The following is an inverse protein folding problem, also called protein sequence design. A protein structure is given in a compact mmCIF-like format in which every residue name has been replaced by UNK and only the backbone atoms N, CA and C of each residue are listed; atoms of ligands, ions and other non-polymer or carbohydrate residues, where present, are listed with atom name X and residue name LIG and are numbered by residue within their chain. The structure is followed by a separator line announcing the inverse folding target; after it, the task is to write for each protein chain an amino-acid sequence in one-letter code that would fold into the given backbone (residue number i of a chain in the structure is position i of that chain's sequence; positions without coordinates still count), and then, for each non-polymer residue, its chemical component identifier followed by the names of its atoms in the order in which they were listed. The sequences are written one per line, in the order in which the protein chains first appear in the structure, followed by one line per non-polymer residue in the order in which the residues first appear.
data_IF_166113916906
#
_entry.id   IF_166113916906
#
_cell.length_a   1.000
_cell.length_b   1.000
_cell.length_c   1.000
_cell.angle_alpha   90.00
_cell.angle_beta   90.00
_cell.angle_gamma   90.00
#
_symmetry.space_group_name_H-M   'P 1'
#
loop_
_entity.id
_entity.type
_entity.pdbx_description
1 polymer ?
#
# COMPACT_ATOMS: atom_id res chain seq x y z
N UNK A 1 10.24 -12.67 10.76
CA UNK A 1 9.80 -13.53 10.07
C UNK A 1 8.28 -12.99 10.39
N UNK A 2 7.17 -12.67 9.30
CA UNK A 2 5.87 -12.61 9.63
C UNK A 2 5.12 -13.54 10.46
N UNK A 3 4.50 -13.41 11.10
CA UNK A 3 3.10 -14.38 11.74
C UNK A 3 2.36 -15.02 10.63
N UNK A 4 2.17 -16.31 10.22
CA UNK A 4 1.54 -17.03 9.63
C UNK A 4 -0.11 -16.66 9.87
N UNK A 5 -1.01 -15.77 9.10
CA UNK A 5 -2.03 -15.30 9.00
C UNK A 5 -2.08 -13.77 9.39
N UNK A 6 -0.79 -13.28 9.66
CA UNK A 6 -0.55 -11.40 9.80
C UNK A 6 -1.55 -10.90 8.89
N UNK A 7 -1.02 -11.26 7.65
CA UNK A 7 -1.84 -10.41 6.61
C UNK A 7 -3.52 -10.28 6.78
N UNK A 8 -3.96 -11.14 6.83
CA UNK A 8 -5.40 -11.35 7.19
C UNK A 8 -6.23 -10.47 8.04
N UNK A 9 -5.19 -10.57 9.46
CA UNK A 9 -5.52 -9.89 10.31
C UNK A 9 -5.28 -8.22 10.11
N UNK A 10 -4.73 -7.84 9.27
CA UNK A 10 -4.20 -6.79 9.10
C UNK A 10 -5.29 -6.18 7.90
N UNK A 11 -5.73 -6.73 7.11
CA UNK A 11 -6.88 -6.50 6.21
C UNK A 11 -8.18 -6.86 7.37
N UNK A 12 -8.68 -7.58 7.75
CA UNK A 12 -9.82 -7.57 8.83
C UNK A 12 -9.90 -6.23 9.65
N UNK A 13 -8.96 -6.00 10.25
CA UNK A 13 -8.44 -4.51 11.27
C UNK A 13 -8.73 -3.48 9.87
N UNK A 14 -8.30 -3.33 9.03
CA UNK A 14 -8.28 -2.23 7.67
C UNK A 14 -10.07 -2.16 7.16
N UNK A 15 -10.82 -3.03 7.41
CA UNK A 15 -12.14 -3.22 7.25
C UNK A 15 -13.08 -2.51 8.40
N UNK A 16 -12.58 -3.07 9.68
CA UNK A 16 -13.38 -2.84 10.75
C UNK A 16 -13.11 -1.32 11.51
N UNK A 17 -12.44 -1.13 10.74
CA UNK A 17 -11.55 0.92 10.76
C UNK A 17 -12.23 1.61 9.91
N UNK A 18 -12.72 1.14 8.86
CA UNK A 18 -13.67 2.10 8.17
C UNK A 18 -15.12 1.57 8.38
N UNK A 19 -15.74 0.57 9.11
CA UNK A 19 -17.46 0.08 9.30
C UNK A 19 -17.13 1.01 11.00
N UNK A 20 -15.85 1.54 11.73
CA UNK A 20 -16.20 1.70 12.89
C UNK A 20 -16.81 3.23 12.87
N UNK A 21 -17.83 4.03 13.82
CA UNK A 21 -17.43 5.44 14.15
C UNK A 21 -16.67 6.18 14.26
N UNK A 22 -16.72 7.39 14.40
CA UNK A 22 -15.67 8.35 14.86
C UNK A 22 -14.96 7.88 16.95
N UNK A 23 -15.86 7.47 17.20
CA UNK A 23 -15.84 7.05 18.83
C UNK A 23 -15.16 6.09 19.42
N UNK A 24 -14.81 4.68 17.94
CA UNK A 24 -14.15 3.42 18.55
C UNK A 24 -12.45 3.70 18.49
N UNK A 25 -11.27 3.34 19.17
CA UNK A 25 -10.37 3.01 19.20
C UNK A 25 -10.11 1.15 18.77
N UNK A 26 -9.28 0.86 17.53
CA UNK A 26 -9.16 -0.38 17.50
C UNK A 26 -8.02 -0.85 17.39
N UNK A 27 -6.83 -2.18 17.49
CA UNK A 27 -5.70 -2.39 18.00
C UNK A 27 -5.81 -3.96 17.03
N UNK A 28 -4.52 -4.25 16.54
CA UNK A 28 -3.99 -5.61 16.25
C UNK A 28 -2.85 -5.69 16.25
N UNK A 29 -2.09 -6.53 17.02
CA UNK A 29 -3.15 -7.31 18.06
C UNK A 29 -3.17 -6.31 19.05
N UNK A 30 -4.28 -7.02 19.30
CA UNK A 30 -4.98 -6.48 20.53
C UNK A 30 -4.87 -7.09 21.84
N UNK A 31 -5.03 -7.09 22.99
CA UNK A 31 -4.83 -7.55 24.48
C UNK A 31 -5.84 -7.14 25.57
N UNK A 32 -6.19 -7.96 25.96
CA UNK A 32 -7.06 -8.08 26.77
C UNK A 32 -6.41 -9.24 28.38
N UNK A 33 -7.30 -8.57 29.79
CA UNK A 33 -6.85 -9.31 30.73
C UNK A 33 -7.76 -10.57 30.94
N UNK A 34 -7.16 -11.75 31.05
CA UNK A 34 -7.53 -12.91 31.00
C UNK A 34 -7.83 -13.29 32.70
N UNK A 35 -8.82 -13.42 33.25
CA UNK A 35 -9.52 -13.78 34.42
C UNK A 35 -9.22 -14.68 35.34
N UNK A 36 -8.66 -15.53 34.51
CA UNK A 36 -8.67 -17.17 35.30
C UNK A 36 -6.67 -16.84 35.85
N UNK A 37 -6.38 -16.33 34.62
CA UNK A 37 -4.48 -16.59 34.94
C UNK A 37 -4.26 -15.10 35.30
N UNK A 38 -4.80 -13.91 35.19
CA UNK A 38 -4.32 -12.44 35.36
C UNK A 38 -3.18 -12.24 34.75
N UNK A 39 -2.98 -12.67 33.35
CA UNK A 39 -2.30 -12.32 32.48
C UNK A 39 -2.68 -11.78 31.02
N UNK A 40 -2.35 -10.95 30.79
CA UNK A 40 -2.81 -10.20 28.81
C UNK A 40 -2.86 -11.38 27.89
N UNK A 41 -3.45 -11.33 27.53
CA UNK A 41 -3.89 -12.73 26.83
C UNK A 41 -4.28 -11.41 24.79
N UNK A 42 -3.91 -12.24 24.42
CA UNK A 42 -3.67 -11.78 23.05
C UNK A 42 -5.08 -12.50 22.12
N UNK A 43 -5.89 -11.23 21.10
CA UNK A 43 -6.55 -11.31 20.23
C UNK A 43 -6.03 -10.66 19.12
N UNK A 44 -6.82 -11.58 18.02
CA UNK A 44 -6.07 -10.59 16.45
C UNK A 44 -6.33 -9.33 16.14
N UNK A 45 -7.65 -9.04 16.50
CA UNK A 45 -8.11 -7.63 16.40
C UNK A 45 -9.41 -7.05 17.65
N UNK A 46 -8.79 -6.28 17.82
CA UNK A 46 -9.85 -5.45 19.78
C UNK A 46 -10.23 -4.51 18.95
N UNK A 47 -11.84 -4.08 19.21
CA UNK A 47 -12.50 -2.96 18.93
C UNK A 47 -12.77 -2.35 20.76
N UNK A 48 -12.10 -1.17 20.71
CA UNK A 48 -12.93 -0.95 22.34
C UNK A 48 -13.89 0.61 21.66
N UNK A 49 -15.06 0.38 22.08
CA UNK A 49 -15.68 1.67 21.81
C UNK A 49 -16.89 2.20 22.67
N UNK A 50 -17.37 3.55 23.20
CA UNK A 50 -18.26 3.20 24.00
C UNK A 50 -19.54 3.51 23.46
N UNK A 51 -20.68 2.93 24.01
CA UNK A 51 -22.58 2.89 23.81
C UNK A 51 -22.83 4.09 24.77
N UNK A 52 -23.18 4.70 25.02
CA UNK A 52 -23.42 6.59 26.07
C UNK A 52 -22.47 6.14 26.99
N UNK A 53 -23.01 5.33 28.13
CA UNK A 53 -21.92 5.34 29.71
C UNK A 53 -20.92 4.12 29.25
N UNK A 54 -21.57 3.38 28.90
CA UNK A 54 -20.91 1.92 28.80
C UNK A 54 -19.79 1.59 27.90
N UNK A 55 -18.58 1.01 28.55
CA UNK A 55 -17.79 0.70 27.62
C UNK A 55 -17.64 -0.67 26.96
N UNK A 56 -17.43 -1.11 25.68
CA UNK A 56 -17.99 -2.17 24.83
C UNK A 56 -16.64 -2.62 24.22
N UNK A 57 -16.37 -4.08 24.46
CA UNK A 57 -15.40 -4.40 23.92
C UNK A 57 -15.37 -5.78 22.97
N UNK A 58 -15.21 -5.27 21.70
CA UNK A 58 -15.37 -6.41 20.58
C UNK A 58 -14.19 -7.22 20.26
N UNK A 59 -14.02 -8.48 20.47
CA UNK A 59 -13.07 -9.28 19.66
C UNK A 59 -13.20 -10.15 18.17
N UNK A 60 -12.39 -9.57 17.47
CA UNK A 60 -12.65 -10.64 16.30
C UNK A 60 -11.31 -11.88 16.19
N UNK A 61 -11.46 -12.77 15.95
CA UNK A 61 -10.76 -14.18 15.86
C UNK A 61 -10.70 -14.57 14.82
N UNK A 62 -9.32 -14.12 14.02
CA UNK A 62 -8.89 -14.32 12.79
C UNK A 62 -8.37 -15.93 12.05
N UNK A 63 -8.85 -16.38 11.11
CA UNK A 63 -8.78 -17.86 10.61
C UNK A 63 -8.25 -18.00 8.98
N UNK A 64 -6.86 -17.78 8.70
CA UNK A 64 -6.74 -18.06 7.08
C UNK A 64 -6.17 -19.63 7.05
N UNK A 65 -7.26 -20.15 6.49
CA UNK A 65 -7.07 -21.35 6.21
C UNK A 65 -7.63 -21.95 5.06
N UNK A 66 -7.83 -22.69 3.90
CA UNK A 66 -8.28 -23.51 2.83
C UNK A 66 -9.48 -23.99 3.19
N UNK A 67 -9.49 -24.72 4.60
CA UNK A 67 -10.44 -25.49 4.77
C UNK A 67 -11.66 -25.13 5.74
N UNK A 68 -12.88 -25.03 5.53
CA UNK A 68 -13.69 -23.99 6.67
C UNK A 68 -13.46 -24.78 7.86
N UNK A 69 -14.38 -23.90 8.69
CA UNK A 69 -13.98 -23.78 9.92
C UNK A 69 -15.03 -24.38 10.85
N UNK A 70 -14.34 -25.46 11.58
CA UNK A 70 -15.23 -26.63 12.30
C UNK A 70 -16.07 -26.04 13.30
N UNK A 71 -16.77 -26.86 14.42
CA UNK A 71 -17.36 -26.52 15.44
C UNK A 71 -15.81 -26.22 16.61
N UNK A 72 -15.39 -26.73 16.52
CA UNK A 72 -13.94 -27.27 17.42
C UNK A 72 -13.10 -25.56 17.44
N UNK A 73 -13.24 -24.86 16.72
CA UNK A 73 -12.61 -23.63 16.36
C UNK A 73 -13.56 -23.01 17.12
N UNK A 74 -14.89 -22.99 17.11
CA UNK A 74 -16.15 -22.11 17.46
C UNK A 74 -16.00 -22.50 19.25
N UNK A 75 -15.94 -23.84 19.95
CA UNK A 75 -15.82 -24.14 21.11
C UNK A 75 -14.55 -23.53 21.41
N UNK A 76 -13.42 -23.44 21.27
CA UNK A 76 -12.27 -22.74 21.77
C UNK A 76 -13.04 -21.38 21.71
N UNK A 77 -13.33 -20.86 20.70
CA UNK A 77 -13.83 -19.18 21.02
C UNK A 77 -14.44 -18.79 22.13
N UNK A 78 -15.57 -19.66 22.28
CA UNK A 78 -16.42 -19.85 23.19
C UNK A 78 -15.85 -19.82 24.36
N UNK A 79 -14.96 -20.40 24.52
CA UNK A 79 -14.32 -20.73 26.14
C UNK A 79 -13.22 -19.59 26.18
N UNK A 80 -12.43 -18.88 25.38
CA UNK A 80 -12.00 -17.80 25.14
C UNK A 80 -12.29 -16.93 25.59
N UNK A 81 -13.56 -16.32 25.25
CA UNK A 81 -14.44 -14.89 25.05
C UNK A 81 -14.97 -15.44 27.07
N UNK A 82 -14.92 -16.21 27.39
CA UNK A 82 -15.21 -16.33 29.21
C UNK A 82 -14.08 -15.96 29.69
N UNK A 83 -12.85 -16.56 29.05
CA UNK A 83 -11.64 -16.20 29.90
C UNK A 83 -11.28 -14.81 29.76
N UNK A 84 -11.68 -14.04 28.64
CA UNK A 84 -11.10 -12.59 28.59
C UNK A 84 -11.88 -11.36 28.66
N UNK A 85 -13.36 -11.91 29.31
CA UNK A 85 -14.54 -10.81 29.60
C UNK A 85 -14.79 -9.56 28.81
N UNK A 86 -14.80 -9.86 27.05
CA UNK A 86 -15.22 -9.17 26.23
C UNK A 86 -17.02 -9.48 26.18
N UNK A 87 -17.35 -8.44 25.98
CA UNK A 87 -18.58 -8.41 25.55
C UNK A 87 -18.77 -8.91 24.21
N UNK A 88 -18.50 -9.15 23.03
CA UNK A 88 -18.61 -9.68 22.19
C UNK A 88 -17.09 -10.48 21.55
N UNK A 89 -17.65 -11.48 20.50
CA UNK A 89 -16.23 -12.19 20.13
C UNK A 89 -17.12 -12.53 18.45
N UNK A 90 -16.38 -12.40 17.98
CA UNK A 90 -16.64 -12.50 15.89
C UNK A 90 -15.73 -13.48 15.62
N UNK A 91 -16.09 -14.45 15.01
CA UNK A 91 -15.40 -15.52 14.38
C UNK A 91 -15.05 -15.45 12.80
N UNK A 92 -13.72 -14.85 12.40
CA UNK A 92 -13.93 -14.18 10.96
C UNK A 92 -12.92 -15.55 10.10
N UNK A 93 -13.37 -16.05 9.04
CA UNK A 93 -13.01 -17.07 8.59
C UNK A 93 -12.65 -16.71 7.17
N UNK A 94 -11.47 -16.88 6.50
CA UNK A 94 -11.21 -16.54 4.49
C UNK A 94 -11.65 -17.89 3.78
N UNK A 95 -12.27 -18.73 4.52
CA UNK A 95 -13.01 -20.02 3.70
C UNK A 95 -14.13 -20.41 4.09
N UNK A 96 -14.76 -19.24 5.42
CA UNK A 96 -16.24 -19.72 6.12
C UNK A 96 -16.10 -20.72 6.78
N UNK A 97 -17.36 -21.14 6.85
CA UNK A 97 -17.64 -22.31 8.01
C UNK A 97 -18.45 -23.62 7.80
N UNK A 98 -18.23 -24.41 8.58
CA UNK A 98 -19.28 -25.82 8.28
C UNK A 98 -20.76 -25.33 8.79
N UNK A 99 -21.42 -26.08 7.97
CA UNK A 99 -23.17 -26.00 8.99
C UNK A 99 -23.35 -25.93 10.19
N UNK A 100 -22.73 -27.13 10.69
CA UNK A 100 -22.58 -27.20 12.42
C UNK A 100 -21.78 -26.28 12.79
N UNK A 101 -20.56 -25.29 12.39
CA UNK A 101 -20.22 -24.23 12.92
C UNK A 101 -20.91 -23.27 12.99
N UNK A 102 -21.82 -23.18 11.97
CA UNK A 102 -23.29 -22.00 12.11
C UNK A 102 -23.44 -22.33 13.32
N UNK A 103 -24.32 -23.40 13.12
CA UNK A 103 -25.65 -23.57 14.28
C UNK A 103 -25.08 -23.26 15.44
N UNK A 104 -23.82 -24.15 15.82
CA UNK A 104 -22.87 -23.85 17.66
C UNK A 104 -22.75 -22.03 17.89
N UNK A 105 -22.22 -21.41 16.45
CA UNK A 105 -21.67 -20.22 16.62
C UNK A 105 -23.38 -19.37 17.34
N UNK A 106 -24.12 -19.19 16.24
CA UNK A 106 -25.51 -18.82 16.91
C UNK A 106 -25.99 -19.04 18.32
N UNK A 107 -25.95 -20.41 18.50
CA UNK A 107 -26.10 -21.16 19.93
C UNK A 107 -25.59 -20.34 20.87
N UNK A 108 -23.98 -20.41 21.18
CA UNK A 108 -23.15 -19.07 21.54
C UNK A 108 -23.21 -17.61 21.55
N UNK A 109 -23.80 -17.22 21.01
CA UNK A 109 -23.70 -15.66 20.37
C UNK A 109 -23.06 -15.46 19.75
N UNK A 110 -21.64 -16.11 19.37
CA UNK A 110 -20.71 -15.99 18.12
C UNK A 110 -21.19 -15.20 16.88
N UNK A 111 -20.78 -14.24 16.56
CA UNK A 111 -21.35 -13.79 15.10
C UNK A 111 -20.21 -14.51 14.22
N UNK A 112 -20.59 -14.65 13.28
CA UNK A 112 -19.34 -15.27 12.06
C UNK A 112 -19.17 -14.31 11.04
N UNK A 113 -18.06 -14.02 10.19
CA UNK A 113 -17.96 -13.08 9.17
C UNK A 113 -16.97 -14.17 8.17
N UNK A 114 -17.05 -14.06 6.93
CA UNK A 114 -16.36 -14.77 6.10
C UNK A 114 -16.45 -13.46 5.05
N UNK A 115 -15.15 -14.13 4.26
CA UNK A 115 -15.15 -13.66 2.71
C UNK A 115 -15.21 -14.52 1.55
N UNK A 116 -16.61 -14.17 0.76
CA UNK A 116 -17.13 -14.43 -0.58
C UNK A 116 -16.47 -14.29 -1.25
N UNK A 117 -15.94 -15.11 -2.55
CA UNK A 117 -15.20 -14.44 -3.69
C UNK A 117 -16.66 -14.52 -4.24
N UNK A 118 -16.91 -13.04 -4.88
CA UNK A 118 -18.08 -12.51 -5.72
C UNK A 118 -17.49 -13.07 -6.83
N UNK A 119 -18.27 -13.67 -8.17
CA UNK A 119 -18.14 -13.40 -9.53
C UNK A 119 -18.72 -12.45 -9.72
N UNK A 120 -17.27 -12.01 -10.87
CA UNK A 120 -16.84 -10.63 -11.79
C UNK A 120 -18.52 -10.42 -12.29
N UNK A 121 -19.02 -11.20 -12.70
CA UNK A 121 -20.67 -10.96 -14.18
C UNK A 121 -21.33 -10.22 -12.56
N UNK A 122 -21.51 -10.69 -11.26
CA UNK A 122 -22.31 -9.71 -10.57
C UNK A 122 -22.42 -7.85 -9.55
N UNK A 123 -20.46 -7.76 -10.27
CA UNK A 123 -19.96 -6.73 -9.90
C UNK A 123 -20.40 -5.65 -11.22
N UNK A 124 -20.10 -6.26 -12.53
CA UNK A 124 -20.62 -5.57 -13.32
C UNK A 124 -21.99 -4.96 -13.37
N UNK A 125 -22.94 -5.77 -12.93
CA UNK A 125 -24.29 -5.36 -12.81
C UNK A 125 -24.28 -4.15 -11.69
N UNK A 126 -23.13 -3.97 -10.69
CA UNK A 126 -23.62 -2.56 -10.18
C UNK A 126 -22.68 -1.64 -9.86
N UNK A 127 -20.82 -2.08 -10.24
CA UNK A 127 -20.08 -1.50 -10.63
C UNK A 127 -19.39 -1.92 -11.65
N UNK A 128 -18.86 -0.61 -12.32
CA UNK A 128 -18.55 -0.37 -14.12
C UNK A 128 -17.17 -0.75 -14.04
N UNK A 129 -16.41 -0.79 -12.83
CA UNK A 129 -14.74 -0.82 -12.98
C UNK A 129 -14.16 -1.80 -13.85
N UNK A 130 -13.69 -2.00 -14.61
CA UNK A 130 -12.75 -2.78 -15.08
C UNK A 130 -11.71 -3.39 -15.41
N UNK A 131 -10.73 -2.22 -15.07
CA UNK A 131 -9.26 -2.22 -14.89
C UNK A 131 -9.17 -0.76 -14.23
N UNK A 132 -7.88 -0.73 -13.39
CA UNK A 132 -7.68 0.56 -13.12
C UNK A 132 -6.68 0.87 -14.02
N UNK A 133 -6.61 2.44 -14.65
CA UNK A 133 -5.53 3.01 -15.32
C UNK A 133 -3.92 3.66 -15.24
N UNK A 134 -2.73 2.89 -15.11
CA UNK A 134 -1.90 2.68 -14.45
C UNK A 134 -1.03 4.10 -15.26
N UNK A 135 -1.23 5.41 -14.94
CA UNK A 135 0.29 6.22 -15.45
C UNK A 135 1.59 6.35 -15.04
N UNK A 136 2.07 6.65 -15.75
CA UNK A 136 3.85 6.85 -15.47
C UNK A 136 4.08 7.73 -16.55
N UNK A 137 4.88 8.69 -15.80
CA UNK A 137 6.23 9.79 -16.79
C UNK A 137 7.47 8.99 -16.78
N UNK A 138 7.78 8.35 -17.71
CA UNK A 138 9.31 8.14 -18.05
C UNK A 138 10.03 8.79 -19.22
N UNK A 139 11.21 8.44 -19.07
CA UNK A 139 12.37 9.67 -19.55
C UNK A 139 13.51 8.40 -20.40
N UNK A 140 14.12 8.71 -20.98
CA UNK A 140 15.66 7.97 -21.15
C UNK A 140 16.33 9.33 -21.70
N UNK A 141 17.86 9.65 -21.04
CA UNK A 141 18.15 10.66 -21.11
C UNK A 141 19.85 10.01 -22.17
N UNK A 142 19.47 11.04 -23.32
CA UNK A 142 20.07 10.72 -24.98
C UNK A 142 21.73 11.18 -24.73
N UNK A 143 21.73 12.25 -23.92
CA UNK A 143 23.36 12.46 -23.15
C UNK A 143 22.69 13.72 -22.08
N UNK A 144 24.25 13.87 -21.41
CA UNK A 144 24.14 15.26 -20.62
C UNK A 144 25.07 15.75 -20.54
N UNK A 145 25.02 17.42 -20.00
CA UNK A 145 26.41 17.77 -19.78
C UNK A 145 26.44 18.74 -18.47
N UNK A 146 27.14 18.55 -18.32
CA UNK A 146 27.24 19.17 -16.72
C UNK A 146 28.20 20.10 -16.70
N UNK A 147 27.83 22.04 -16.97
CA UNK A 147 29.31 22.72 -16.40
C UNK A 147 29.54 22.85 -14.96
N UNK A 148 30.57 22.98 -14.52
CA UNK A 148 31.46 22.91 -13.50
C UNK A 148 32.68 24.15 -13.54
N UNK A 149 32.76 24.57 -12.38
CA UNK A 149 33.32 25.78 -12.50
C UNK A 149 34.97 25.21 -12.26
N UNK A 150 35.53 24.28 -12.47
CA UNK A 150 36.53 23.57 -13.77
C UNK A 150 36.15 23.31 -14.86
N UNK A 151 35.83 24.32 -15.61
CA UNK A 151 36.22 24.08 -17.08
C UNK A 151 36.76 23.01 -18.33
N UNK A 152 37.89 22.65 -17.33
CA UNK A 152 38.71 21.86 -18.34
C UNK A 152 38.29 20.52 -17.55
N UNK A 153 38.19 20.29 -16.64
CA UNK A 153 37.67 18.77 -15.60
C UNK A 153 38.02 17.68 -16.77
N UNK A 154 36.97 17.26 -17.55
CA UNK A 154 36.61 16.39 -18.46
C UNK A 154 37.59 16.36 -18.93
N UNK A 155 38.16 16.99 -19.65
CA UNK A 155 39.43 17.10 -20.61
C UNK A 155 41.08 16.67 -19.90
N UNK A 156 41.17 16.83 -18.85
CA UNK A 156 41.79 16.48 -17.93
C UNK A 156 42.20 14.92 -17.32
N UNK A 157 40.68 14.73 -17.08
CA UNK A 157 40.51 13.39 -16.65
C UNK A 157 39.83 12.13 -17.66
N UNK A 158 39.44 12.49 -18.85
CA UNK A 158 38.99 11.88 -19.60
C UNK A 158 37.77 10.94 -19.53
N UNK A 159 36.82 11.40 -18.61
CA UNK A 159 36.08 10.71 -18.26
C UNK A 159 34.46 10.11 -19.22
N UNK A 160 34.31 9.08 -18.96
CA UNK A 160 33.42 8.35 -20.07
C UNK A 160 31.60 8.90 -19.18
N UNK A 161 31.18 9.53 -19.99
CA UNK A 161 29.39 9.83 -19.48
C UNK A 161 28.71 9.19 -19.20
N UNK A 162 28.20 8.64 -18.51
CA UNK A 162 27.29 7.45 -17.83
C UNK A 162 26.25 8.34 -17.45
N UNK A 163 25.31 8.46 -17.78
CA UNK A 163 23.95 8.89 -16.69
C UNK A 163 23.48 7.99 -15.84
N UNK A 164 24.02 6.73 -15.38
CA UNK A 164 23.42 5.86 -14.57
C UNK A 164 24.74 5.53 -13.74
N UNK A 165 25.70 6.38 -13.38
CA UNK A 165 27.20 6.21 -12.76
C UNK A 165 26.72 7.64 -11.85
N UNK A 166 27.00 6.70 -10.75
CA UNK A 166 27.12 7.82 -9.41
C UNK A 166 28.44 8.72 -9.31
N UNK A 167 28.42 10.12 -10.17
CA UNK A 167 29.23 10.88 -10.35
C UNK A 167 29.53 11.90 -9.38
N UNK A 168 27.72 12.53 -9.31
CA UNK A 168 27.28 13.80 -8.63
C UNK A 168 27.61 13.27 -6.82
N UNK A 169 27.96 14.45 -6.02
CA UNK A 169 28.14 14.19 -5.14
C UNK A 169 27.25 15.19 -4.07
N UNK A 170 26.20 14.88 -3.69
CA UNK A 170 24.75 16.22 -2.86
C UNK A 170 25.74 15.91 -1.72
N UNK A 171 26.33 17.55 -1.39
CA UNK A 171 27.34 17.87 -0.53
C UNK A 171 26.20 17.96 1.07
N UNK A 172 24.67 18.23 0.63
CA UNK A 172 23.96 18.53 1.55
C UNK A 172 23.17 17.20 2.39
N UNK A 173 22.96 16.28 1.76
CA UNK A 173 22.53 14.64 1.98
C UNK A 173 24.11 13.96 2.16
N UNK A 174 25.44 14.53 1.93
CA UNK A 174 26.40 13.32 2.29
C UNK A 174 25.92 12.43 0.70
N UNK A 175 25.63 12.44 0.07
CA UNK A 175 25.55 10.79 -1.04
C UNK A 175 25.53 10.97 -2.34
N UNK A 176 26.25 10.06 -3.07
CA UNK A 176 26.17 9.66 -4.30
C UNK A 176 25.62 9.80 -5.44
N UNK A 177 25.06 10.34 -6.01
CA UNK A 177 23.84 10.58 -7.04
C UNK A 177 24.09 10.03 -8.17
N UNK A 178 23.39 9.74 -9.89
CA UNK A 178 23.17 9.32 -10.71
C UNK A 178 22.93 11.00 -11.44
N UNK A 179 23.25 11.18 -12.72
CA UNK A 179 22.69 12.18 -13.51
C UNK A 179 21.39 12.22 -13.98
N UNK A 180 20.82 10.53 -13.70
CA UNK A 180 19.65 10.38 -14.20
C UNK A 180 18.62 10.08 -12.96
N UNK A 181 19.05 10.03 -11.98
CA UNK A 181 18.28 10.54 -10.61
C UNK A 181 18.31 12.03 -10.31
N UNK A 182 19.25 12.84 -10.50
CA UNK A 182 19.02 13.71 -10.71
C UNK A 182 18.53 14.69 -11.47
N UNK A 183 17.92 14.15 -12.64
CA UNK A 183 16.80 14.37 -13.59
C UNK A 183 15.71 14.09 -13.36
N UNK A 184 15.30 13.00 -12.75
CA UNK A 184 13.97 12.57 -12.34
C UNK A 184 13.31 13.24 -10.85
N UNK A 185 14.48 13.82 -10.32
CA UNK A 185 14.20 14.68 -9.19
C UNK A 185 13.67 15.98 -9.52
N UNK A 186 14.13 16.23 -10.42
CA UNK A 186 13.81 17.94 -11.15
C UNK A 186 12.74 17.52 -12.38
N UNK A 187 12.24 17.23 -13.29
CA UNK A 187 11.53 16.52 -14.21
C UNK A 187 10.44 16.50 -13.56
N UNK A 188 10.06 15.68 -12.18
CA UNK A 188 8.59 15.73 -12.35
C UNK A 188 8.15 16.77 -11.74
N UNK A 189 8.30 18.10 -11.42
CA UNK A 189 7.94 19.31 -11.18
C UNK A 189 8.00 20.22 -12.24
N UNK A 190 8.43 20.06 -13.41
CA UNK A 190 8.55 20.90 -14.48
C UNK A 190 6.95 20.23 -14.65
N UNK A 191 6.01 20.99 -14.78
CA UNK A 191 4.79 20.85 -15.50
C UNK A 191 4.55 21.07 -16.87
N UNK A 192 5.42 21.74 -17.51
CA UNK A 192 5.34 21.99 -18.75
C UNK A 192 5.80 21.02 -19.83
N UNK A 193 6.91 20.27 -19.07
CA UNK A 193 7.83 19.19 -19.70
C UNK A 193 6.79 18.02 -20.14
N UNK A 194 5.36 18.13 -19.07
CA UNK A 194 4.43 16.76 -19.48
C UNK A 194 2.97 16.72 -19.80
N UNK A 195 3.01 18.47 -19.93
CA UNK A 195 1.36 18.78 -20.52
C UNK A 195 1.13 18.83 -21.36
N UNK A 196 1.48 18.23 -22.73
CA UNK A 196 0.99 17.99 -24.20
C UNK A 196 1.41 16.35 -24.31
N UNK A 197 1.68 15.76 -23.53
CA UNK A 197 1.87 14.62 -23.26
C UNK A 197 0.84 13.28 -23.24
N UNK A 198 0.43 12.48 -24.17
CA UNK A 198 -0.40 11.32 -23.95
C UNK A 198 -0.29 10.25 -23.37
N UNK A 199 -0.74 9.23 -23.05
CA UNK A 199 -0.38 7.65 -22.32
C UNK A 199 0.06 7.27 -23.39
N UNK A 200 0.97 6.27 -23.83
CA UNK A 200 1.33 5.75 -24.87
C UNK A 200 2.00 6.06 -26.30
N UNK A 201 1.35 7.93 -26.16
CA UNK A 201 1.96 8.21 -27.41
C UNK A 201 3.36 8.16 -27.69
N UNK A 202 3.86 8.79 -28.76
CA UNK A 202 5.14 9.24 -29.50
C UNK A 202 5.93 9.98 -28.39
N UNK A 203 7.33 9.47 -28.01
CA UNK A 203 8.22 10.53 -26.73
C UNK A 203 8.74 11.70 -27.80
N UNK A 204 8.64 12.85 -26.68
CA UNK A 204 8.88 14.19 -27.20
C UNK A 204 10.36 14.27 -26.74
N UNK A 205 11.37 15.13 -27.19
CA UNK A 205 12.61 14.75 -27.31
C UNK A 205 12.69 16.46 -26.85
N UNK A 206 13.33 16.48 -26.20
CA UNK A 206 13.41 18.00 -25.26
C UNK A 206 15.18 18.08 -24.51
N UNK A 207 14.94 19.87 -24.65
CA UNK A 207 16.63 20.15 -23.41
C UNK A 207 16.42 20.72 -22.51
N UNK A 208 16.90 20.14 -21.50
CA UNK A 208 16.62 20.46 -20.37
C UNK A 208 17.42 21.11 -19.57
N UNK A 209 17.45 22.21 -19.07
CA UNK A 209 18.47 22.88 -18.20
C UNK A 209 17.96 22.78 -16.34
N UNK A 210 18.91 22.30 -15.77
CA UNK A 210 18.88 22.32 -14.31
C UNK A 210 19.93 23.24 -14.09
N UNK A 211 19.43 24.45 -13.29
CA UNK A 211 20.24 25.06 -12.42
C UNK A 211 20.82 24.49 -11.09
N UNK A 212 22.25 24.41 -10.83
CA UNK A 212 22.22 24.03 -9.83
C UNK A 212 23.55 24.67 -8.74
N UNK A 213 23.56 26.33 -9.33
CA UNK A 213 24.02 27.07 -8.24
C UNK A 213 23.17 27.31 -6.87
N UNK A 214 22.73 26.47 -6.35
CA UNK A 214 22.13 26.46 -5.16
C UNK A 214 23.55 26.67 -3.79
N UNK A 215 23.10 27.29 -3.28
CA UNK A 215 23.70 27.90 -1.77
C UNK A 215 23.22 26.94 -0.52
N UNK A 216 22.46 26.84 -0.54
CA UNK A 216 21.65 25.56 0.42
C UNK A 216 21.83 23.99 0.16
N UNK A 217 21.98 23.89 -1.18
CA UNK A 217 22.38 22.66 -2.35
C UNK A 217 23.60 22.66 -3.35
N UNK A 218 24.61 22.42 -2.65
CA UNK A 218 26.12 22.10 -3.19
C UNK A 218 26.20 20.81 -3.77
N UNK A 219 26.07 20.82 -5.12
CA UNK A 219 26.48 19.81 -5.76
C UNK A 219 27.84 19.63 -6.46
N UNK A 220 28.57 18.45 -6.20
CA UNK A 220 30.21 18.36 -7.22
C UNK A 220 30.03 17.22 -7.94
N UNK A 221 30.97 17.25 -8.69
CA UNK A 221 31.27 16.10 -10.13
C UNK A 221 32.34 15.45 -9.54
N UNK A 222 32.37 13.88 -9.17
CA UNK A 222 33.41 13.03 -8.38
C UNK A 222 34.12 12.52 -9.38
N UNK A 223 35.52 12.57 -9.34
CA UNK A 223 36.17 11.01 -10.88
C UNK A 223 37.05 10.94 -10.07
N UNK A 224 37.81 9.84 -9.68
CA UNK A 224 39.22 9.68 -9.07
C UNK A 224 39.91 10.26 -7.79
N UNK A 225 38.78 10.76 -7.09
CA UNK A 225 39.30 11.78 -5.85
C UNK A 225 39.38 13.26 -6.13
N UNK A 226 39.10 13.20 -7.46
CA UNK A 226 39.23 15.09 -7.69
C UNK A 226 37.21 15.44 -7.80
N UNK A 227 37.26 16.56 -7.53
CA UNK A 227 36.36 17.12 -7.38
C UNK A 227 35.73 18.68 -8.45
N UNK A 228 34.68 18.78 -8.85
CA UNK A 228 34.39 20.59 -8.73
C UNK A 228 32.94 20.48 -8.78
N UNK A 229 32.63 22.12 -8.59
CA UNK A 229 31.20 22.12 -8.14
C UNK A 229 30.59 22.58 -9.69
N UNK A 230 29.12 21.66 -9.77
CA UNK A 230 28.54 21.91 -11.04
C UNK A 230 27.60 22.85 -10.96
N UNK A 231 27.60 23.91 -11.70
CA UNK A 231 26.80 25.07 -11.87
C UNK A 231 25.84 24.81 -12.29
N UNK A 232 25.62 24.11 -13.64
CA UNK A 232 24.31 23.97 -14.44
C UNK A 232 24.35 22.14 -15.41
N UNK A 233 23.42 22.00 -15.29
CA UNK A 233 23.40 20.47 -16.05
C UNK A 233 22.47 20.89 -16.98
N UNK A 234 22.92 20.77 -18.27
CA UNK A 234 22.16 20.40 -19.78
C UNK A 234 21.82 19.26 -19.87
N UNK A 235 20.44 18.73 -19.97
CA UNK A 235 20.22 17.40 -20.52
C UNK A 235 19.17 17.39 -21.78
N UNK A 236 19.53 16.62 -22.74
CA UNK A 236 18.67 16.35 -23.67
C UNK A 236 17.98 14.67 -23.49
N UNK A 237 16.74 14.89 -23.57
CA UNK A 237 16.01 13.39 -23.17
C UNK A 237 14.61 13.14 -23.87
N UNK A 238 14.61 12.08 -24.40
CA UNK A 238 13.26 11.39 -24.82
C UNK A 238 12.23 10.93 -23.61
N UNK A 239 10.95 12.04 -23.78
CA UNK A 239 10.13 12.19 -22.64
C UNK A 239 8.87 11.44 -23.19
N UNK A 240 8.33 10.24 -22.48
CA UNK A 240 7.33 10.00 -22.95
C UNK A 240 6.18 9.56 -21.57
N UNK A 241 4.68 9.38 -21.48
CA UNK A 241 3.75 8.52 -20.99
C UNK A 241 3.75 7.13 -20.78
N UNK A 242 3.74 6.28 -20.06
CA UNK A 242 3.42 5.39 -20.24
C UNK A 242 1.69 5.04 -19.35
N UNK A 243 0.84 4.40 -20.49
CA UNK A 243 -0.13 3.94 -19.91
C UNK A 243 -0.35 2.56 -19.80
N UNK A 244 -0.80 1.87 -18.72
CA UNK A 244 -1.19 0.50 -18.63
C UNK A 244 -2.73 0.71 -18.22
N UNK A 245 -3.26 -0.41 -18.61
CA UNK A 245 -4.67 -1.11 -18.18
C UNK A 245 -4.43 -2.28 -16.81
N UNK A 246 -4.49 -2.34 -15.77
CA UNK A 246 -4.43 -3.37 -14.98
C UNK A 246 -6.02 -4.03 -14.69
N UNK A 247 -5.85 -4.87 -15.20
CA UNK A 247 -7.05 -5.98 -14.86
C UNK A 247 -7.36 -6.26 -13.47
N UNK A 248 -8.60 -5.84 -12.64
CA UNK A 248 -8.80 -6.84 -11.49
C UNK A 248 -8.29 -8.06 -11.18
N UNK A 249 -7.79 -8.40 -10.23
CA UNK A 249 -7.49 -9.82 -9.91
C UNK A 249 -8.21 -10.55 -9.19
N UNK A 250 -8.98 -10.38 -8.46
CA UNK A 250 -9.46 -10.88 -7.30
C UNK A 250 -11.11 -9.42 -6.96
N UNK A 251 -11.97 -10.00 -6.84
CA UNK A 251 -12.88 -9.13 -5.77
C UNK A 251 -13.53 -10.40 -4.74
N UNK A 252 -14.09 -9.34 -3.32
CA UNK A 252 -14.88 -10.56 -2.29
C UNK A 252 -15.34 -9.04 -1.78
N UNK A 253 -16.32 -10.10 -1.36
CA UNK A 253 -17.22 -9.79 0.16
C UNK A 253 -16.84 -9.98 1.59
N UNK A 254 -17.05 -8.89 2.18
CA UNK A 254 -17.01 -9.41 3.71
C UNK A 254 -17.89 -9.56 4.35
N UNK A 255 -19.15 -10.18 4.53
CA UNK A 255 -19.93 -10.24 5.14
C UNK A 255 -20.11 -10.95 6.44
N UNK A 256 -21.25 -10.10 7.26
CA UNK A 256 -21.91 -11.04 8.42
C UNK A 256 -23.09 -11.76 7.97
N UNK A 257 -23.70 -12.13 8.93
CA UNK A 257 -24.82 -13.63 8.09
C UNK A 257 -26.07 -12.59 7.57
N UNK A 258 -25.94 -11.25 7.91
CA UNK A 258 -27.68 -10.57 7.42
C UNK A 258 -26.68 -9.22 6.76
N UNK A 259 -26.16 -9.12 6.67
CA UNK A 259 -25.02 -7.83 5.56
C UNK A 259 -24.40 -8.03 5.08
N UNK A 260 -23.91 -7.22 3.83
CA UNK A 260 -22.65 -7.05 3.39
C UNK A 260 -22.02 -5.67 4.25
N UNK A 261 -20.52 -5.78 4.66
CA UNK A 261 -19.98 -4.99 5.85
C UNK A 261 -19.06 -4.07 4.58
N UNK A 262 -18.39 -4.96 3.50
CA UNK A 262 -17.47 -4.23 2.76
C UNK A 262 -17.63 -5.00 1.89
N UNK A 263 -17.46 -4.09 0.33
CA UNK A 263 -15.99 -5.17 -0.80
C UNK A 263 -15.15 -4.77 -1.23
N UNK A 264 -14.28 -5.83 -1.77
CA UNK A 264 -12.87 -5.41 -1.62
C UNK A 264 -12.29 -6.15 -3.08
N UNK A 265 -11.63 -4.88 -3.82
CA UNK A 265 -11.34 -5.33 -5.19
C UNK A 265 -9.60 -5.43 -5.03
N UNK A 266 -8.81 -6.39 -5.53
CA UNK A 266 -7.81 -6.85 -5.30
C UNK A 266 -7.33 -6.55 -7.01
N UNK A 267 -5.31 -5.99 -7.57
CA UNK A 267 -5.08 -6.68 -8.93
C UNK A 267 -3.84 -6.54 -8.48
N UNK A 268 -3.81 -7.49 -9.71
CA UNK A 268 -2.00 -7.90 -9.94
C UNK A 268 -1.11 -7.02 -11.05
N UNK A 269 0.12 -6.62 -10.23
CA UNK A 269 0.90 -6.14 -11.51
C UNK A 269 1.14 -4.53 -11.13
N UNK A 270 0.87 -4.14 -10.16
CA UNK A 270 2.03 -2.27 -10.29
C UNK A 270 3.14 -2.62 -11.11
N UNK A 271 3.65 -1.62 -11.60
CA UNK A 271 5.14 -2.07 -12.06
C UNK A 271 6.18 -0.78 -11.19
N UNK A 272 5.40 -1.04 -9.59
CA UNK A 272 6.03 -0.28 -8.12
C UNK A 272 6.93 -1.40 -7.83
N UNK A 273 7.95 -1.74 -7.35
CA UNK A 273 8.52 -2.65 -7.05
C UNK A 273 8.10 -2.82 -5.82
N UNK A 274 7.69 -3.77 -5.07
CA UNK A 274 7.09 -4.58 -4.06
C UNK A 274 5.45 -4.86 -4.30
N UNK A 275 5.02 -6.01 -4.10
CA UNK A 275 3.45 -5.92 -4.49
C UNK A 275 2.57 -4.85 -3.72
N UNK A 276 2.34 -4.07 -4.35
CA UNK A 276 1.59 -2.79 -3.72
C UNK A 276 -0.28 -3.72 -3.86
N UNK A 277 -0.89 -3.75 -3.09
CA UNK A 277 -2.44 -4.42 -3.02
C UNK A 277 -3.11 -2.83 -2.96
N UNK A 278 -3.87 -2.52 -4.20
CA UNK A 278 -4.83 -1.45 -4.23
C UNK A 278 -5.67 -1.74 -3.62
N UNK A 279 -7.01 -1.42 -2.34
CA UNK A 279 -7.83 -2.05 -1.96
C UNK A 279 -8.63 -0.69 -2.06
N UNK A 280 -10.17 -1.66 -2.99
CA UNK A 280 -10.97 0.12 -2.64
C UNK A 280 -12.15 -0.71 -1.92
N UNK A 281 -12.89 -0.34 -1.11
CA UNK A 281 -13.70 -0.59 0.23
C UNK A 281 -14.63 0.51 -0.10
N UNK A 282 -15.56 -0.15 -0.45
CA UNK A 282 -17.47 0.76 -0.58
C UNK A 282 -18.09 0.11 0.47
N UNK A 283 -18.36 0.95 1.17
CA UNK A 283 -19.19 0.99 1.95
C UNK A 283 -20.82 1.16 1.34
N UNK A 284 -22.08 1.03 2.47
CA UNK A 284 -23.48 0.67 2.38
C UNK A 284 -23.99 2.13 1.78
N UNK A 285 -23.38 3.19 2.62
CA UNK A 285 -23.89 4.90 2.09
C UNK A 285 -23.41 5.64 1.00
N UNK A 286 -22.62 4.61 0.20
CA UNK A 286 -21.99 4.64 -1.14
C UNK A 286 -20.40 5.21 -1.21
N UNK A 287 -20.10 5.59 -0.24
CA UNK A 287 -18.73 5.84 0.44
C UNK A 287 -17.64 5.27 0.02
N UNK A 288 -16.48 5.67 -0.75
CA UNK A 288 -15.53 4.64 -0.96
C UNK A 288 -14.27 5.15 -0.72
N UNK A 289 -13.54 4.49 -0.27
CA UNK A 289 -12.17 4.74 0.36
C UNK A 289 -11.43 3.61 -0.44
N UNK A 290 -9.89 3.98 -0.84
CA UNK A 290 -9.00 3.75 -1.51
C UNK A 290 -7.84 3.77 -1.03
N UNK A 291 -7.18 2.78 -0.29
CA UNK A 291 -6.02 2.28 0.36
C UNK A 291 -5.00 1.48 -0.80
N UNK A 292 -3.82 1.98 -0.28
CA UNK A 292 -2.64 1.16 -0.93
C UNK A 292 -1.75 0.42 0.30
N UNK A 293 -1.77 -1.24 -0.15
CA UNK A 293 -1.10 -2.08 1.36
C UNK A 293 0.26 -2.23 0.44
N UNK A 294 0.99 -2.76 1.33
CA UNK A 294 2.48 -3.61 0.95
C UNK A 294 1.97 -5.18 1.19
N UNK A 295 2.77 -6.27 0.08
CA UNK A 295 2.48 -7.45 0.24
C UNK A 295 3.70 -8.20 1.33
#
# INVERSE_FOLDING_TARGET
MARKGRKFEVLVESLEKHALNKEGVISSPGYLMDEVTNQMREVDVLIETKIGTSNISIVLECRDRKMKQDLTWIEQLNSKLKDINADKIIAVSSSGFSKSALEKAKRYGIETRSFDEIDKNIIESWWQVTHIDFISKQFRIVYFYPYLEDKDFFKKYRIPINSEEKYILDTSENRLVSASELFQENCNQIQSLWGSLIPNGKASRDRINIDCDNPERELQFVFNEHKSKILKIEYVADIFIVGKKIPLSKVSSYTSPDSTISHIIEYDGFPIKNKNLLRIIRSKDGNSIISFGQE
#
